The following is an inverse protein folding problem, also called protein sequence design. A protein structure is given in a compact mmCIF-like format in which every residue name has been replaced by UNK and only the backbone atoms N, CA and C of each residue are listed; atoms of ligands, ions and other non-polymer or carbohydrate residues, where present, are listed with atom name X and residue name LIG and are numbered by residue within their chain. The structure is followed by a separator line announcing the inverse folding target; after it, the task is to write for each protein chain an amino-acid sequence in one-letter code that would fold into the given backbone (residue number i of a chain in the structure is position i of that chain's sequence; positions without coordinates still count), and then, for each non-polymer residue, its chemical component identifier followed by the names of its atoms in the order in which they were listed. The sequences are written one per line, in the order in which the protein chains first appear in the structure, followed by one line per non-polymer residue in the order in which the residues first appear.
data_IF_524897342133
#
_entry.id   IF_524897342133
#
_cell.length_a   1.000
_cell.length_b   1.000
_cell.length_c   1.000
_cell.angle_alpha   90.00
_cell.angle_beta   90.00
_cell.angle_gamma   90.00
#
_symmetry.space_group_name_H-M   'P 1'
#
loop_
_entity.id
_entity.type
_entity.pdbx_description
1 polymer ?
#
# COMPACT_ATOMS: atom_id res chain seq x y z
N UNK A 1 -6.89 22.51 0.82
CA UNK A 1 -7.78 21.06 1.23
C UNK A 1 -8.86 22.08 2.26
N UNK A 2 -9.79 21.55 1.72
CA UNK A 2 -11.16 22.21 2.51
C UNK A 2 -11.59 21.07 3.33
N UNK A 3 -11.37 21.68 4.72
CA UNK A 3 -12.41 20.71 5.48
C UNK A 3 -13.72 21.31 5.77
N UNK A 4 -14.73 20.21 5.31
CA UNK A 4 -15.68 20.04 5.67
C UNK A 4 -15.97 19.79 6.90
N UNK A 5 -15.96 20.62 7.48
CA UNK A 5 -17.03 20.25 8.90
C UNK A 5 -18.16 19.89 8.95
N UNK A 6 -18.16 18.94 8.80
CA UNK A 6 -19.78 18.00 9.04
C UNK A 6 -19.86 17.52 10.09
N UNK A 7 -20.83 18.34 11.04
CA UNK A 7 -21.95 18.70 11.86
C UNK A 7 -22.79 17.63 11.76
N UNK A 8 -22.41 16.28 12.63
CA UNK A 8 -22.80 15.51 13.13
C UNK A 8 -24.16 15.70 14.16
N UNK A 9 -25.33 16.41 14.05
CA UNK A 9 -26.01 16.49 15.04
C UNK A 9 -26.42 15.32 16.29
N UNK A 10 -27.32 15.87 17.10
CA UNK A 10 -27.47 14.67 18.24
C UNK A 10 -28.92 13.50 17.74
N UNK A 11 -28.30 12.24 17.46
CA UNK A 11 -29.56 11.68 16.84
C UNK A 11 -29.42 11.53 14.96
N UNK A 12 -28.09 12.11 14.70
CA UNK A 12 -27.53 11.32 13.33
C UNK A 12 -28.04 9.98 13.06
N UNK A 13 -28.80 9.82 12.13
CA UNK A 13 -28.30 8.00 11.63
C UNK A 13 -27.90 8.12 10.46
N UNK A 14 -26.57 6.96 10.36
CA UNK A 14 -26.11 7.02 8.80
C UNK A 14 -25.91 5.33 8.42
N UNK A 15 -26.71 5.28 7.27
CA UNK A 15 -27.45 3.78 7.08
C UNK A 15 -26.99 3.56 5.73
N UNK A 16 -26.39 2.63 5.09
CA UNK A 16 -26.22 2.30 4.18
C UNK A 16 -25.13 3.25 2.90
N UNK A 17 -24.45 3.26 4.00
CA UNK A 17 -23.38 4.36 3.13
C UNK A 17 -21.91 3.20 3.40
N UNK A 18 -21.25 3.68 2.56
CA UNK A 18 -19.80 3.75 2.65
C UNK A 18 -19.48 5.09 2.70
N UNK A 19 -18.09 5.27 4.29
CA UNK A 19 -17.43 6.46 4.15
C UNK A 19 -16.27 5.98 3.92
N UNK A 20 -15.57 6.76 2.89
CA UNK A 20 -14.31 6.92 3.06
C UNK A 20 -13.27 8.16 3.10
N UNK A 21 -11.78 7.99 2.96
CA UNK A 21 -11.20 8.86 3.73
C UNK A 21 -11.62 9.58 4.77
N UNK A 22 -12.12 9.35 5.73
CA UNK A 22 -12.83 10.21 6.95
C UNK A 22 -11.44 10.02 7.75
N UNK A 23 -11.41 11.45 8.36
CA UNK A 23 -10.47 11.23 9.50
C UNK A 23 -11.13 11.83 10.74
N UNK A 24 -10.95 10.72 12.00
CA UNK A 24 -11.18 11.85 13.63
C UNK A 24 -10.25 12.15 14.08
N UNK A 25 -10.29 12.86 14.96
CA UNK A 25 -8.83 13.39 15.73
C UNK A 25 -9.62 13.82 16.61
N UNK A 26 -9.17 13.60 18.46
CA UNK A 26 -9.47 13.92 19.54
C UNK A 26 -10.98 13.70 19.47
N UNK A 27 -11.95 12.71 18.91
CA UNK A 27 -13.15 12.82 19.39
C UNK A 27 -13.71 11.75 20.06
N UNK A 28 -15.39 12.16 20.81
CA UNK A 28 -15.80 11.42 21.08
C UNK A 28 -17.24 10.88 21.07
N UNK A 29 -17.38 9.68 21.19
CA UNK A 29 -19.17 9.32 20.65
C UNK A 29 -19.76 8.96 21.92
N UNK A 30 -19.88 9.70 22.82
CA UNK A 30 -21.11 9.24 23.77
C UNK A 30 -22.43 8.36 23.47
N UNK A 31 -22.54 7.35 23.72
CA UNK A 31 -24.12 7.05 23.31
C UNK A 31 -24.22 6.09 21.67
N UNK A 32 -23.19 6.38 21.33
CA UNK A 32 -22.82 5.52 20.02
C UNK A 32 -23.65 4.37 19.63
N UNK A 33 -24.51 3.97 18.40
CA UNK A 33 -24.83 2.62 18.50
C UNK A 33 -24.16 2.03 16.83
N UNK A 34 -23.53 1.00 17.31
CA UNK A 34 -23.10 0.37 15.85
C UNK A 34 -23.56 -0.92 15.39
N UNK A 35 -24.08 -0.87 14.36
CA UNK A 35 -25.14 -2.32 13.93
C UNK A 35 -24.47 -2.84 12.40
N UNK A 36 -23.96 -3.87 12.37
CA UNK A 36 -23.71 -4.44 11.07
C UNK A 36 -22.20 -3.04 10.02
N UNK A 37 -21.39 -2.80 11.36
CA UNK A 37 -20.38 -1.77 10.77
C UNK A 37 -19.08 -2.36 10.76
N UNK A 38 -18.50 -2.24 9.31
CA UNK A 38 -17.15 -2.90 9.25
C UNK A 38 -16.21 -1.38 9.00
N UNK A 39 -15.50 -1.38 9.89
CA UNK A 39 -14.38 -0.22 10.58
C UNK A 39 -12.79 -0.92 9.64
N UNK A 40 -12.46 -0.40 8.60
CA UNK A 40 -11.06 -0.63 8.11
C UNK A 40 -10.27 0.70 8.21
N UNK A 41 -8.93 0.73 7.90
CA UNK A 41 -7.85 1.69 8.23
C UNK A 41 -7.09 1.84 9.35
N UNK A 42 -6.17 2.85 9.50
CA UNK A 42 -5.47 3.31 10.63
C UNK A 42 -5.99 3.70 11.72
N UNK A 43 -5.90 2.90 12.81
CA UNK A 43 -6.13 3.45 13.99
C UNK A 43 -5.27 3.34 15.72
N UNK A 44 -5.24 4.12 16.13
CA UNK A 44 -4.31 4.72 16.89
C UNK A 44 -5.32 5.32 18.19
N UNK A 45 -4.77 5.10 19.50
CA UNK A 45 -5.22 5.28 20.89
C UNK A 45 -7.06 5.20 20.82
N UNK A 46 -7.58 4.07 20.84
CA UNK A 46 -8.65 4.05 20.22
C UNK A 46 -9.25 3.35 21.20
N UNK A 47 -10.34 3.55 22.14
CA UNK A 47 -11.00 3.10 22.89
C UNK A 47 -12.27 2.56 22.46
N UNK A 48 -12.96 1.85 23.17
CA UNK A 48 -14.43 1.07 23.09
C UNK A 48 -14.93 0.63 24.36
N UNK A 49 -15.77 1.60 25.28
CA UNK A 49 -16.90 1.01 26.21
C UNK A 49 -15.51 1.64 27.64
N UNK A 50 -14.55 2.23 27.60
CA UNK A 50 -13.56 1.76 28.30
C UNK A 50 -12.03 1.33 28.20
N UNK A 51 -11.77 0.17 27.11
CA UNK A 51 -11.22 -0.48 26.74
C UNK A 51 -10.48 -0.13 25.66
N UNK A 52 -8.85 -0.50 25.90
CA UNK A 52 -7.75 -0.23 24.29
C UNK A 52 -8.20 -1.18 23.39
N UNK A 53 -8.40 -1.03 22.04
CA UNK A 53 -9.09 -2.23 21.47
C UNK A 53 -7.95 -2.14 20.19
N UNK A 54 -6.81 -1.30 20.39
CA UNK A 54 -4.94 -1.71 19.62
C UNK A 54 -4.60 -2.65 19.82
N UNK A 55 -4.15 -3.01 21.22
CA UNK A 55 -3.80 -4.43 21.15
C UNK A 55 -4.36 -5.35 21.37
N UNK A 56 -5.79 -5.66 21.18
CA UNK A 56 -6.69 -6.83 20.48
C UNK A 56 -6.50 -7.09 19.48
N UNK A 57 -6.29 -5.85 18.34
CA UNK A 57 -6.39 -5.74 16.96
C UNK A 57 -5.78 -6.58 16.70
N UNK A 58 -4.49 -6.06 17.18
CA UNK A 58 -2.83 -6.60 16.87
C UNK A 58 -2.92 -7.64 17.24
N UNK A 59 -3.15 -8.36 18.33
CA UNK A 59 -3.16 -9.26 18.42
C UNK A 59 -3.81 -10.76 17.59
N UNK A 60 -5.27 -10.15 17.57
CA UNK A 60 -5.81 -11.26 16.15
C UNK A 60 -5.05 -10.95 14.55
N UNK A 61 -4.75 -9.63 14.82
CA UNK A 61 -3.92 -9.52 13.21
C UNK A 61 -2.58 -10.41 12.96
N UNK A 62 -2.04 -10.46 13.77
CA UNK A 62 -0.64 -11.14 14.12
C UNK A 62 -0.70 -12.48 13.72
N UNK A 63 -1.88 -13.26 14.78
CA UNK A 63 -2.28 -14.33 14.82
C UNK A 63 -2.98 -14.65 13.56
N UNK A 64 -3.44 -14.20 12.64
CA UNK A 64 -4.46 -14.49 11.22
C UNK A 64 -2.70 -13.89 10.00
N UNK A 65 -2.04 -13.39 10.52
CA UNK A 65 -0.82 -13.17 9.21
C UNK A 65 0.06 -13.08 9.94
N UNK A 66 1.21 -14.31 10.43
CA UNK A 66 2.15 -14.83 11.05
C UNK A 66 3.45 -13.86 10.51
N UNK A 67 3.55 -13.77 9.52
CA UNK A 67 4.71 -12.83 9.01
C UNK A 67 4.39 -11.37 8.74
N UNK A 68 3.24 -10.86 9.44
CA UNK A 68 2.91 -9.19 9.66
C UNK A 68 3.78 -8.60 11.02
N UNK A 69 4.48 -9.46 12.17
CA UNK A 69 5.00 -9.64 13.04
C UNK A 69 6.65 -8.97 12.30
N UNK A 70 7.29 -9.16 11.17
CA UNK A 70 7.91 -8.65 10.32
C UNK A 70 8.24 -7.88 9.25
N UNK A 71 7.41 -7.18 9.41
CA UNK A 71 6.76 -6.20 8.78
C UNK A 71 7.10 -4.55 9.34
N UNK A 72 7.87 -4.92 10.40
CA UNK A 72 8.18 -3.80 11.50
C UNK A 72 10.35 -3.90 11.34
N UNK A 73 10.68 -4.34 10.14
CA UNK A 73 12.51 -4.19 10.65
C UNK A 73 12.96 -2.89 11.17
N UNK A 74 13.98 -2.94 11.83
CA UNK A 74 14.68 -2.23 12.58
C UNK A 74 16.00 -2.40 11.89
N UNK A 75 16.32 -3.48 11.71
CA UNK A 75 17.99 -3.78 11.40
C UNK A 75 18.37 -4.42 10.13
N UNK A 76 19.58 -4.33 9.61
CA UNK A 76 19.69 -5.15 8.24
C UNK A 76 18.99 -6.44 8.40
N UNK A 77 19.32 -7.17 9.12
CA UNK A 77 18.95 -8.55 8.99
C UNK A 77 17.40 -8.41 9.18
N UNK A 78 16.68 -8.18 9.75
CA UNK A 78 15.24 -7.87 9.80
C UNK A 78 14.84 -6.97 8.45
N UNK A 79 15.35 -6.40 7.60
CA UNK A 79 15.19 -5.48 6.78
C UNK A 79 15.30 -6.59 5.55
N UNK A 80 16.27 -7.53 5.67
CA UNK A 80 16.49 -8.54 4.16
C UNK A 80 15.36 -9.89 4.85
N UNK A 81 15.13 -10.25 6.04
CA UNK A 81 14.40 -11.29 6.73
C UNK A 81 12.74 -10.72 5.68
N UNK A 82 12.64 -8.92 6.02
CA UNK A 82 11.18 -9.09 5.84
C UNK A 82 10.80 -8.74 4.26
N UNK A 83 12.17 -8.30 3.41
CA UNK A 83 12.27 -8.70 2.12
C UNK A 83 11.72 -9.52 0.94
N UNK A 84 12.29 -10.75 1.86
CA UNK A 84 12.60 -12.44 1.55
C UNK A 84 10.78 -12.41 1.51
N UNK A 85 10.55 -12.50 2.51
CA UNK A 85 9.22 -13.13 2.47
C UNK A 85 8.05 -12.22 2.00
N UNK A 86 8.63 -10.70 1.40
CA UNK A 86 7.49 -10.04 0.60
C UNK A 86 7.54 -10.71 -0.98
N UNK A 87 9.10 -10.75 -1.31
CA UNK A 87 9.04 -11.40 -2.46
C UNK A 87 8.13 -13.07 -2.63
N UNK A 88 8.36 -14.07 -1.61
CA UNK A 88 7.93 -14.98 -1.77
C UNK A 88 6.31 -14.89 -2.20
N UNK A 89 5.93 -13.80 -1.07
CA UNK A 89 4.50 -13.54 -0.89
C UNK A 89 3.77 -12.83 -2.14
N UNK A 90 4.46 -12.30 -3.15
CA UNK A 90 4.28 -11.56 -3.84
C UNK A 90 4.23 -12.61 -5.35
N UNK A 91 5.18 -13.43 -5.18
CA UNK A 91 5.30 -15.06 -6.36
C UNK A 91 3.52 -15.20 -6.41
N UNK A 92 3.27 -15.98 -5.01
CA UNK A 92 1.77 -16.40 -4.84
C UNK A 92 0.46 -15.91 -5.14
N UNK A 93 0.46 -14.56 -5.09
CA UNK A 93 -0.46 -13.33 -5.52
C UNK A 93 -0.20 -13.25 -7.04
N UNK A 94 0.83 -13.05 -7.56
CA UNK A 94 0.98 -13.16 -9.02
C UNK A 94 0.57 -14.66 -9.67
N UNK A 95 1.32 -15.38 -9.03
CA UNK A 95 0.34 -16.99 -9.32
C UNK A 95 -0.85 -16.92 -9.48
N UNK A 96 -1.63 -16.48 -8.74
CA UNK A 96 -3.10 -16.25 -8.38
C UNK A 96 -3.29 -15.50 -9.80
N UNK A 97 -3.10 -14.01 -9.98
CA UNK A 97 -3.45 -13.23 -10.76
C UNK A 97 -3.36 -13.51 -12.56
N UNK A 98 -2.12 -14.54 -12.43
CA UNK A 98 -2.34 -15.18 -14.18
C UNK A 98 -3.23 -16.45 -13.73
N UNK A 99 -4.03 -16.79 -13.29
CA UNK A 99 -4.94 -18.14 -13.57
C UNK A 99 -6.67 -17.30 -13.66
N UNK A 100 -6.50 -15.88 -13.37
CA UNK A 100 -7.45 -15.15 -14.24
C UNK A 100 -7.48 -14.52 -15.44
N UNK A 101 -8.60 -14.23 -16.31
CA UNK A 101 -8.93 -13.35 -17.61
C UNK A 101 -8.13 -12.17 -17.22
N UNK A 102 -7.36 -11.65 -18.24
CA UNK A 102 -6.31 -10.50 -18.21
C UNK A 102 -7.29 -9.30 -17.72
N UNK A 103 -8.47 -9.50 -18.71
CA UNK A 103 -9.37 -8.22 -18.72
C UNK A 103 -9.62 -7.84 -17.30
N UNK A 104 -10.09 -8.55 -16.69
CA UNK A 104 -10.14 -8.98 -14.56
C UNK A 104 -9.11 -8.34 -14.12
N UNK A 105 -8.13 -8.38 -14.00
CA UNK A 105 -7.07 -7.61 -14.05
C UNK A 105 -6.87 -6.16 -13.87
N UNK A 106 -7.85 -5.63 -14.46
CA UNK A 106 -8.07 -4.00 -14.97
C UNK A 106 -9.18 -3.53 -14.60
N UNK A 107 -9.84 -4.53 -13.29
CA UNK A 107 -11.18 -3.97 -13.06
C UNK A 107 -10.78 -3.62 -11.54
N UNK A 108 -11.65 -2.55 -11.38
CA UNK A 108 -11.61 -2.17 -9.90
C UNK A 108 -12.75 -2.41 -8.88
N UNK A 109 -12.20 -3.17 -7.83
CA UNK A 109 -13.01 -3.53 -6.89
C UNK A 109 -13.46 -2.88 -5.52
N UNK A 110 -15.03 -2.15 -6.13
CA UNK A 110 -15.10 -1.42 -4.93
C UNK A 110 -14.46 0.35 -4.98
N UNK A 111 -14.36 0.57 -6.51
CA UNK A 111 -13.42 1.46 -6.47
C UNK A 111 -12.35 1.87 -6.41
N UNK A 112 -11.77 1.09 -5.82
CA UNK A 112 -10.28 0.81 -5.24
C UNK A 112 -9.59 0.43 -6.62
N UNK A 113 -8.06 0.67 -6.38
CA UNK A 113 -7.05 0.03 -7.69
C UNK A 113 -7.25 -0.79 -8.29
N UNK A 114 -7.63 -1.30 -9.14
CA UNK A 114 -7.31 -3.06 -9.73
C UNK A 114 -6.01 -3.32 -9.64
N UNK A 115 -5.69 -4.71 -9.93
CA UNK A 115 -4.75 -5.71 -9.86
C UNK A 115 -3.54 -4.65 -10.19
N UNK A 116 -3.73 -4.41 -11.42
CA UNK A 116 -2.28 -3.43 -12.11
C UNK A 116 -2.10 -2.62 -11.77
N UNK A 117 -3.12 -1.81 -11.50
CA UNK A 117 -3.03 -0.44 -11.06
C UNK A 117 -2.12 -0.56 -9.61
N UNK A 118 -2.27 -1.38 -8.65
CA UNK A 118 -1.31 -1.52 -7.44
C UNK A 118 -0.69 -2.08 -7.68
N UNK A 119 -0.18 -2.92 -8.81
CA UNK A 119 1.58 -3.03 -9.21
C UNK A 119 2.16 -2.13 -9.81
N UNK A 120 1.45 -1.10 -10.70
CA UNK A 120 2.28 0.16 -11.17
C UNK A 120 2.39 1.07 -9.85
N UNK A 121 1.60 0.89 -8.84
CA UNK A 121 1.70 1.95 -7.95
C UNK A 121 3.13 1.26 -6.97
N UNK A 122 2.93 0.31 -6.62
CA UNK A 122 4.57 -0.37 -6.46
C UNK A 122 5.69 -0.21 -6.75
N UNK A 123 5.48 -0.06 -8.05
CA UNK A 123 6.76 0.43 -9.42
C UNK A 123 6.68 2.06 -8.52
N UNK A 124 6.00 2.80 -8.44
CA UNK A 124 6.30 4.11 -8.15
C UNK A 124 6.88 4.38 -6.43
N UNK A 125 6.39 3.81 -6.00
CA UNK A 125 6.61 3.52 -4.48
C UNK A 125 8.14 3.47 -3.93
N UNK A 126 8.84 2.22 -5.40
CA UNK A 126 9.95 1.60 -5.30
C UNK A 126 10.95 2.82 -5.62
N UNK A 127 10.77 3.66 -6.91
CA UNK A 127 10.98 4.42 -7.47
C UNK A 127 11.36 5.18 -6.69
N UNK A 128 10.34 5.73 -6.50
CA UNK A 128 10.65 7.60 -5.47
C UNK A 128 11.60 6.82 -4.02
N UNK A 129 11.15 6.07 -2.79
CA UNK A 129 11.86 5.69 -1.88
C UNK A 129 13.18 5.05 -2.30
N UNK A 130 13.20 3.97 -2.59
CA UNK A 130 14.80 3.59 -2.73
C UNK A 130 15.54 4.08 -3.88
N UNK A 131 14.79 3.95 -5.06
CA UNK A 131 15.64 4.74 -6.27
C UNK A 131 15.92 6.11 -5.80
N UNK A 132 15.22 7.13 -5.98
CA UNK A 132 15.41 8.19 -5.52
C UNK A 132 15.76 8.85 -4.44
N UNK A 133 15.61 8.42 -3.66
CA UNK A 133 15.98 8.96 -1.75
C UNK A 133 17.36 8.00 -1.32
N UNK A 134 16.89 6.44 -1.23
CA UNK A 134 18.31 5.87 -1.14
C UNK A 134 19.47 5.75 -2.35
N UNK A 135 19.04 5.99 -3.18
CA UNK A 135 19.97 5.71 -4.25
C UNK A 135 20.58 6.91 -4.90
N UNK A 136 20.25 7.99 -4.94
CA UNK A 136 20.11 9.23 -5.07
C UNK A 136 19.79 9.09 -6.93
N UNK A 137 19.41 8.14 -7.00
CA UNK A 137 18.66 8.65 -8.53
C UNK A 137 17.77 9.60 -9.12
N UNK A 138 18.32 10.71 -9.93
CA UNK A 138 17.23 12.19 -10.13
C UNK A 138 15.91 11.16 -10.94
N UNK A 139 16.16 10.68 -11.75
CA UNK A 139 15.43 10.01 -12.77
C UNK A 139 14.98 8.43 -12.68
N UNK A 140 14.53 8.52 -11.58
CA UNK A 140 14.73 6.76 -11.50
C UNK A 140 13.08 6.31 -11.77
N UNK A 141 12.12 7.36 -13.07
CA UNK A 141 10.70 7.04 -13.42
C UNK A 141 10.41 6.17 -14.31
N UNK A 142 9.34 5.55 -14.48
CA UNK A 142 9.27 4.75 -15.62
C UNK A 142 7.41 5.70 -16.26
N UNK A 143 7.18 4.76 -17.19
CA UNK A 143 5.66 5.52 -18.02
C UNK A 143 4.64 4.67 -17.00
N UNK A 144 5.24 3.35 -16.82
CA UNK A 144 4.13 2.63 -16.38
C UNK A 144 4.06 2.93 -14.94
N UNK A 145 5.12 3.83 -13.37
CA UNK A 145 4.26 3.98 -12.57
C UNK A 145 3.53 4.89 -12.09
N UNK A 146 2.89 4.71 -11.26
CA UNK A 146 1.08 5.19 -11.06
C UNK A 146 1.21 5.63 -9.87
N UNK A 147 1.83 7.02 -9.27
CA UNK A 147 1.64 7.63 -8.06
C UNK A 147 0.25 7.82 -7.64
N UNK A 148 -0.08 8.22 -6.32
CA UNK A 148 -1.72 8.58 -5.80
C UNK A 148 -2.60 9.31 -7.07
N UNK A 149 -3.98 9.32 -6.58
CA UNK A 149 -4.40 9.51 -7.80
C UNK A 149 -4.59 11.16 -7.50
N UNK A 150 -4.17 12.32 -6.31
CA UNK A 150 -4.14 13.51 -6.39
C UNK A 150 -2.80 14.37 -6.57
N UNK A 151 -2.09 13.28 -6.71
CA UNK A 151 -0.36 13.69 -7.28
C UNK A 151 -0.18 14.54 -7.84
N UNK A 152 0.41 15.90 -7.89
CA UNK A 152 0.61 16.59 -8.77
C UNK A 152 1.44 16.33 -10.22
N UNK A 153 1.24 16.81 -11.24
CA UNK A 153 1.99 16.79 -12.63
C UNK A 153 3.15 17.59 -12.36
N UNK A 154 4.48 16.99 -12.40
CA UNK A 154 5.85 17.31 -12.41
C UNK A 154 6.62 17.13 -13.80
N UNK A 155 7.12 18.96 -14.34
CA UNK A 155 7.67 18.20 -15.14
C UNK A 155 8.78 17.27 -15.80
N UNK A 156 9.07 16.60 -16.75
CA UNK A 156 9.63 15.38 -16.66
C UNK A 156 9.62 14.06 -16.24
N UNK A 157 8.82 13.81 -15.54
CA UNK A 157 8.52 12.18 -15.10
C UNK A 157 7.48 11.79 -15.86
N UNK A 158 8.05 10.49 -16.54
CA UNK A 158 7.29 10.46 -17.95
C UNK A 158 6.10 9.14 -17.54
N UNK A 159 5.09 9.24 -16.55
CA UNK A 159 4.42 8.56 -16.24
C UNK A 159 2.92 8.72 -17.02
N UNK A 160 2.29 7.76 -17.46
CA UNK A 160 1.18 7.88 -18.14
C UNK A 160 0.07 7.05 -17.31
N UNK A 161 -0.65 7.90 -16.87
CA UNK A 161 -2.24 7.41 -15.97
C UNK A 161 -3.19 6.36 -16.77
N UNK A 162 -2.93 6.32 -17.75
CA UNK A 162 -4.53 5.97 -18.53
C UNK A 162 -3.62 4.61 -19.05
N UNK A 163 -2.41 4.77 -19.11
CA UNK A 163 -1.46 3.22 -20.07
C UNK A 163 -2.56 1.81 -19.51
N UNK A 164 -2.61 1.10 -19.93
CA UNK A 164 -3.12 -0.60 -19.53
C UNK A 164 -2.22 -1.21 -19.69
N UNK A 165 -1.19 -1.68 -19.25
CA UNK A 165 -0.09 -2.49 -19.55
C UNK A 165 -0.89 -3.95 -19.59
N UNK A 166 -0.33 -4.82 -20.06
CA UNK A 166 -0.26 -6.76 -19.94
C UNK A 166 0.70 -6.77 -18.18
N UNK A 167 0.21 -7.92 -17.61
CA UNK A 167 0.08 -8.42 -16.96
C UNK A 167 1.77 -8.53 -16.80
N UNK A 168 2.51 -9.16 -17.41
CA UNK A 168 3.73 -9.19 -18.34
C UNK A 168 4.18 -8.25 -17.89
N UNK A 169 4.39 -7.39 -18.66
CA UNK A 169 4.86 -5.99 -18.65
C UNK A 169 5.11 -5.07 -17.63
N UNK A 170 4.13 -5.20 -16.44
CA UNK A 170 4.34 -4.34 -15.37
C UNK A 170 4.87 -5.34 -14.52
N UNK A 171 5.11 -6.58 -14.07
CA UNK A 171 5.89 -7.58 -13.78
C UNK A 171 7.25 -7.46 -13.94
N UNK A 172 7.52 -7.17 -15.32
CA UNK A 172 8.60 -6.89 -16.04
C UNK A 172 9.29 -5.63 -15.16
N UNK A 173 8.97 -4.52 -15.15
CA UNK A 173 9.14 -3.75 -14.60
C UNK A 173 9.43 -3.81 -13.14
N UNK A 174 8.34 -4.50 -12.41
CA UNK A 174 8.54 -4.83 -11.06
C UNK A 174 9.29 -5.23 -10.32
N UNK A 175 10.08 -6.73 -11.25
CA UNK A 175 11.41 -7.21 -11.08
C UNK A 175 12.61 -6.81 -10.60
N UNK A 176 12.58 -5.93 -11.62
CA UNK A 176 13.67 -4.52 -11.70
C UNK A 176 13.49 -3.73 -10.41
N UNK A 177 12.45 -3.78 -10.11
CA UNK A 177 12.20 -2.44 -8.75
C UNK A 177 12.79 -3.29 -7.54
N UNK A 178 12.34 -4.71 -7.56
CA UNK A 178 11.98 -5.86 -6.70
C UNK A 178 14.09 -5.84 -6.38
N UNK A 179 14.70 -6.53 -7.21
CA UNK A 179 15.55 -6.33 -7.11
C UNK A 179 16.54 -5.25 -6.92
N UNK A 180 16.57 -3.79 -7.35
CA UNK A 180 16.91 -2.91 -7.06
C UNK A 180 16.94 -2.70 -5.41
N UNK A 181 15.71 -2.69 -4.46
CA UNK A 181 15.34 -2.51 -3.29
C UNK A 181 16.08 -3.68 -2.19
N UNK A 182 16.24 -4.87 -3.05
CA UNK A 182 16.91 -6.18 -2.12
C UNK A 182 18.42 -5.79 -2.59
N UNK A 183 18.83 -5.48 -3.54
CA UNK A 183 20.25 -5.15 -3.87
C UNK A 183 20.55 -3.73 -2.67
N UNK A 184 19.72 -2.94 -2.85
CA UNK A 184 20.05 -1.70 -1.45
C UNK A 184 19.87 -2.13 -0.36
N UNK A 185 19.19 -3.23 0.07
CA UNK A 185 18.77 -3.70 1.53
C UNK A 185 20.15 -4.77 1.86
N UNK A 186 20.60 -5.55 0.92
CA UNK A 186 21.88 -6.09 0.88
C UNK A 186 23.53 -5.53 1.18
N UNK A 187 22.91 -4.55 0.55
CA UNK A 187 24.29 -3.87 0.59
C UNK A 187 24.51 -2.72 2.05
N UNK A 188 23.28 -2.75 2.72
CA UNK A 188 23.70 -2.12 3.99
C UNK A 188 24.83 -2.17 4.64
N UNK A 189 25.08 -1.30 5.32
CA UNK A 189 25.71 -1.19 6.95
C UNK A 189 24.86 -0.79 7.66
N UNK A 190 25.12 -1.12 9.22
CA UNK A 190 24.33 -0.78 9.90
C UNK A 190 24.06 0.82 10.06
N UNK A 191 25.19 1.23 10.13
CA UNK A 191 25.74 3.12 9.99
C UNK A 191 25.06 3.60 9.43
N UNK A 192 24.92 3.03 7.65
CA UNK A 192 24.33 3.69 6.34
C UNK A 192 22.76 3.97 6.71
N UNK A 193 22.51 2.64 7.58
CA UNK A 193 20.53 2.33 8.46
C UNK A 193 20.64 3.22 8.97
N UNK A 194 21.56 3.72 9.91
CA UNK A 194 21.11 5.14 10.92
C UNK A 194 21.29 6.79 10.01
N UNK A 195 22.28 6.59 8.90
CA UNK A 195 21.69 7.71 8.55
C UNK A 195 20.43 8.53 7.84
N UNK A 196 20.90 9.38 7.33
CA UNK A 196 19.93 10.21 6.63
C UNK A 196 20.17 10.72 5.30
N UNK A 197 19.20 11.06 4.37
CA UNK A 197 19.59 10.84 3.36
C UNK A 197 18.14 11.73 2.66
N UNK A 198 18.50 12.49 1.59
CA UNK A 198 18.21 14.30 0.82
C UNK A 198 18.24 13.86 -0.42
N UNK A 199 17.08 14.48 -1.19
CA UNK A 199 16.99 14.76 -2.47
C UNK A 199 15.90 16.18 -2.90
N UNK A 200 17.25 16.82 -3.77
CA UNK A 200 17.01 17.90 -4.47
C UNK A 200 15.99 17.98 -6.08
N UNK A 201 16.10 16.79 -6.68
CA UNK A 201 15.58 16.35 -8.24
C UNK A 201 13.88 16.41 -7.76
N UNK A 202 13.81 17.26 -9.32
CA UNK A 202 11.86 17.00 -9.38
C UNK A 202 11.20 15.60 -8.98
N UNK A 203 10.16 15.73 -8.27
CA UNK A 203 9.45 14.20 -7.81
C UNK A 203 8.85 14.17 -6.50
N UNK A 204 8.79 12.82 -6.04
CA UNK A 204 8.19 12.61 -4.68
C UNK A 204 9.26 12.14 -4.37
N UNK A 205 9.74 11.97 -3.27
CA UNK A 205 9.45 12.91 -2.01
C UNK A 205 10.13 14.40 -2.48
N UNK A 206 9.25 15.41 -1.97
CA UNK A 206 9.83 16.94 -2.65
C UNK A 206 11.08 16.70 -1.45
N UNK A 207 11.51 18.04 -1.94
CA UNK A 207 13.04 18.18 -1.24
C UNK A 207 12.89 18.44 0.73
N UNK A 208 13.26 16.82 1.00
CA UNK A 208 12.96 16.93 2.56
C UNK A 208 14.06 15.89 2.95
N UNK A 209 14.31 15.67 4.00
CA UNK A 209 15.45 15.14 4.79
C UNK A 209 14.87 13.66 5.56
N UNK A 210 14.61 12.90 5.10
CA UNK A 210 14.30 11.27 5.86
C UNK A 210 15.52 10.87 6.60
N UNK A 211 15.42 9.64 7.61
CA UNK A 211 15.90 8.45 8.00
C UNK A 211 15.92 7.71 6.86
N UNK A 212 17.29 7.20 5.99
CA UNK A 212 17.05 5.90 5.55
C UNK A 212 16.49 4.53 5.88
N UNK A 213 16.66 4.62 7.02
CA UNK A 213 15.12 3.55 7.53
C UNK A 213 13.63 3.49 7.67
N UNK A 214 13.78 5.33 7.53
CA UNK A 214 12.26 5.17 7.55
C UNK A 214 11.66 5.24 5.60
N UNK A 215 12.89 5.43 5.33
CA UNK A 215 12.36 5.43 3.28
C UNK A 215 12.28 3.55 2.92
N UNK A 216 13.12 2.88 3.85
CA UNK A 216 12.99 1.26 3.61
C UNK A 216 11.83 1.12 4.03
N UNK A 217 11.29 1.10 5.46
CA UNK A 217 10.21 1.18 6.26
C UNK A 217 9.07 1.07 5.22
N UNK A 218 9.14 2.02 4.65
CA UNK A 218 7.96 3.08 3.61
C UNK A 218 7.99 1.69 2.49
N UNK A 219 8.94 1.35 1.32
CA UNK A 219 8.57 0.38 0.39
C UNK A 219 8.21 -0.92 1.52
N UNK A 220 8.58 -1.47 2.21
CA UNK A 220 8.27 -2.91 2.93
C UNK A 220 6.97 -2.29 3.27
N UNK A 221 6.35 -1.49 3.87
CA UNK A 221 4.88 -1.21 4.07
C UNK A 221 3.74 -1.50 3.27
N UNK A 222 4.49 -0.52 2.27
CA UNK A 222 3.42 -0.03 0.74
C UNK A 222 3.58 -1.43 0.19
N UNK A 223 4.29 -2.48 0.15
CA UNK A 223 4.39 -3.75 -0.10
C UNK A 223 3.23 -4.67 0.44
N UNK A 224 3.59 -4.49 1.93
CA UNK A 224 2.50 -5.39 2.72
C UNK A 224 1.01 -5.01 2.72
N UNK A 225 0.80 -3.85 2.31
CA UNK A 225 -0.53 -3.35 2.39
C UNK A 225 -1.01 -3.35 1.55
N UNK A 226 -0.75 -3.38 0.22
CA UNK A 226 -0.94 -3.43 -0.92
C UNK A 226 -1.57 -4.92 -1.52
N UNK A 227 -0.21 -5.70 -1.10
CA UNK A 227 -0.49 -6.90 -0.71
C UNK A 227 -2.07 -7.59 -0.15
N UNK A 228 -2.18 -7.10 1.02
CA UNK A 228 -3.43 -7.50 1.50
C UNK A 228 -4.61 -7.11 0.59
N UNK A 229 -4.74 -5.82 0.22
CA UNK A 229 -5.57 -5.31 -0.72
C UNK A 229 -5.72 -5.72 -2.02
N UNK A 230 -4.77 -6.48 -2.84
CA UNK A 230 -4.80 -7.09 -3.66
C UNK A 230 -5.32 -8.76 -3.70
N UNK A 231 -4.77 -9.27 -2.08
CA UNK A 231 -5.51 -10.72 -2.23
C UNK A 231 -6.90 -10.71 -2.28
N UNK A 232 -7.19 -9.24 -1.35
CA UNK A 232 -9.02 -9.29 -1.11
C UNK A 232 -9.35 -9.20 -2.42
N UNK A 233 -8.80 -8.58 -3.28
CA UNK A 233 -9.56 -8.02 -4.51
C UNK A 233 -9.59 -8.88 -5.63
N UNK A 234 -8.62 -9.83 -5.56
CA UNK A 234 -8.32 -11.51 -6.39
C UNK A 234 -9.66 -12.29 -5.82
N UNK A 235 -9.67 -12.46 -4.43
CA UNK A 235 -11.12 -13.03 -3.98
C UNK A 235 -12.09 -12.65 -4.71
N UNK A 236 -12.34 -11.39 -4.50
CA UNK A 236 -13.64 -11.21 -5.37
C UNK A 236 -13.88 -11.24 -6.79
N UNK A 237 -12.68 -11.34 -7.85
CA UNK A 237 -12.94 -11.69 -9.16
C UNK A 237 -12.81 -12.79 -9.34
N UNK A 238 -12.21 -13.77 -8.47
CA UNK A 238 -12.18 -14.99 -8.83
C UNK A 238 -13.62 -16.01 -8.47
N UNK A 239 -14.60 -15.32 -7.47
CA UNK A 239 -15.48 -15.08 -7.65
C UNK A 239 -16.74 -14.80 -8.77
N UNK A 240 -16.38 -14.09 -9.67
CA UNK A 240 -17.11 -13.26 -10.70
C UNK A 240 -16.35 -13.92 -11.87
N UNK A 241 -15.13 -14.20 -12.03
CA UNK A 241 -14.98 -15.57 -13.23
C UNK A 241 -15.64 -17.21 -13.00
N UNK A 242 -15.69 -17.67 -11.58
CA UNK A 242 -16.48 -18.60 -11.74
C UNK A 242 -17.88 -18.72 -11.86
N UNK A 243 -18.77 -17.15 -11.57
CA UNK A 243 -19.62 -17.17 -11.33
C UNK A 243 -19.91 -17.15 -13.26
N UNK A 244 -19.35 -16.34 -14.00
CA UNK A 244 -19.69 -16.50 -15.44
C UNK A 244 -19.13 -17.71 -16.33
N UNK A 245 -18.43 -19.02 -15.49
CA UNK A 245 -18.57 -19.93 -16.05
C UNK A 245 -19.31 -20.86 -16.06
N UNK A 246 -20.14 -20.49 -14.77
CA UNK A 246 -21.47 -21.55 -14.30
C UNK A 246 -22.73 -21.22 -15.36
N UNK A 247 -22.39 -20.16 -16.32
CA UNK A 247 -24.12 -19.60 -16.72
C UNK A 247 -23.56 -20.44 -18.29
N UNK A 248 -22.36 -20.64 -18.57
CA UNK A 248 -22.84 -20.84 -19.83
C UNK A 248 -22.78 -22.32 -19.98
#
# INVERSE_FOLDING_TARGET
MNRSTASLDRGAHIEHTDLRAISFHHVRFPGLELVDVEISGEIQDVTINGVDIGPLIEAELNRRLPDRVKMHPTTVEEFQEAWAILERLWAETEDRARALPPELLHERVRDEWSFIETLRHLGFASAAWAGRMVLGDPVPWHPLDLPWDEAPGWDGIPWDRDARPSLDEVIAVRRRRQAMVRDVINGLTPEQLDSTVTQTAPGWPQLEEFPLTQCLFIVVNEEWHHRLYAERDLDALEATAAATEGEN
#
